data_IF_058141492258
#
_entry.id   IF_058141492258
#
_cell.length_a   1.000
_cell.length_b   1.000
_cell.length_c   1.000
_cell.angle_alpha   90.00
_cell.angle_beta   90.00
_cell.angle_gamma   90.00
#
_symmetry.space_group_name_H-M   'P 1'
#
loop_
_entity.id
_entity.type
_entity.pdbx_description
1 polymer ?
#
# COMPACT_ATOMS: atom_id res chain seq x y z
N UNK A 1 -12.42 -19.75 6.94
CA UNK A 1 -11.58 -18.81 7.48
C UNK A 1 -10.76 -18.94 9.37
N UNK A 2 -9.23 -19.07 9.44
CA UNK A 2 -9.02 -19.08 10.73
C UNK A 2 -9.70 -17.91 11.43
N UNK A 3 -9.74 -18.20 12.76
CA UNK A 3 -9.99 -17.13 13.60
C UNK A 3 -9.64 -16.56 14.20
N UNK A 4 -7.82 -16.95 13.76
CA UNK A 4 -6.69 -15.87 14.03
C UNK A 4 -6.77 -15.07 13.12
N UNK A 5 -7.06 -14.99 12.22
CA UNK A 5 -7.19 -13.96 10.72
C UNK A 5 -7.79 -12.66 11.22
N UNK A 6 -9.00 -13.43 11.84
CA UNK A 6 -9.57 -12.09 11.84
C UNK A 6 -9.84 -11.38 13.39
N UNK A 7 -9.01 -11.78 14.49
CA UNK A 7 -8.47 -11.38 15.05
C UNK A 7 -8.01 -10.41 15.17
N UNK A 8 -6.74 -10.65 14.06
CA UNK A 8 -5.81 -10.10 13.76
C UNK A 8 -6.07 -9.04 13.13
N UNK A 9 -6.76 -8.65 11.71
CA UNK A 9 -7.22 -7.64 10.96
C UNK A 9 -8.39 -6.65 11.95
N UNK A 10 -8.94 -6.61 13.27
CA UNK A 10 -9.85 -6.26 14.06
C UNK A 10 -8.79 -5.91 14.81
N UNK A 11 -7.29 -6.54 15.60
CA UNK A 11 -6.37 -5.49 16.32
C UNK A 11 -5.74 -4.36 15.62
N UNK A 12 -5.13 -4.94 14.07
CA UNK A 12 -4.62 -3.95 13.44
C UNK A 12 -6.06 -2.63 12.58
N UNK A 13 -7.35 -2.67 12.26
CA UNK A 13 -8.07 -1.59 11.99
C UNK A 13 -8.50 -1.01 13.34
N UNK A 14 -8.16 -1.40 14.91
CA UNK A 14 -8.76 -1.03 15.85
C UNK A 14 -8.47 0.25 16.22
N UNK A 15 -8.74 1.55 16.89
CA UNK A 15 -8.60 2.82 16.88
C UNK A 15 -8.62 3.40 15.46
N UNK A 16 -7.87 2.75 14.30
CA UNK A 16 -7.85 3.73 13.16
C UNK A 16 -8.81 3.55 12.10
N UNK A 17 -9.72 2.75 12.37
CA UNK A 17 -11.35 2.29 11.26
C UNK A 17 -12.31 2.62 12.50
N UNK A 18 -12.93 3.83 12.68
CA UNK A 18 -13.64 4.12 13.91
C UNK A 18 -15.28 3.61 13.43
N UNK A 19 -15.57 3.51 12.07
CA UNK A 19 -17.05 3.03 11.53
C UNK A 19 -16.89 1.26 11.94
N UNK A 20 -17.77 1.17 12.27
CA UNK A 20 -18.18 -0.46 12.20
C UNK A 20 -18.27 -1.02 10.33
N UNK A 21 -19.07 -0.22 9.71
CA UNK A 21 -19.29 -0.64 8.22
C UNK A 21 -18.22 -0.73 7.66
N UNK A 22 -17.57 -0.31 8.24
CA UNK A 22 -16.15 0.02 7.41
C UNK A 22 -14.82 -0.71 7.98
N UNK A 23 -15.52 -1.02 9.49
CA UNK A 23 -14.49 -2.65 10.07
C UNK A 23 -14.49 -3.68 9.35
N UNK A 24 -16.13 -4.30 8.78
CA UNK A 24 -16.04 -5.15 8.45
C UNK A 24 -16.20 -5.13 6.77
N UNK A 25 -15.98 -4.11 6.21
CA UNK A 25 -15.36 -4.00 4.63
C UNK A 25 -14.10 -3.97 4.75
N UNK A 26 -13.09 -3.92 5.92
CA UNK A 26 -11.98 -3.80 5.81
C UNK A 26 -11.66 -5.35 6.13
N UNK A 27 -12.55 -6.05 7.18
CA UNK A 27 -12.19 -7.69 7.44
C UNK A 27 -12.75 -8.13 5.57
N UNK A 28 -13.40 -7.66 5.27
CA UNK A 28 -13.81 -8.91 3.97
C UNK A 28 -12.58 -8.37 2.67
N UNK A 29 -12.44 -7.15 2.64
CA UNK A 29 -10.84 -6.98 1.65
C UNK A 29 -9.84 -7.98 1.92
N UNK A 30 -9.49 -7.95 3.46
CA UNK A 30 -8.03 -8.50 4.11
C UNK A 30 -8.48 -10.28 3.80
N UNK A 31 -9.48 -10.75 3.84
CA UNK A 31 -9.98 -12.08 3.15
C UNK A 31 -10.05 -12.40 1.90
N UNK A 32 -10.14 -11.36 0.82
CA UNK A 32 -10.53 -11.31 -0.22
C UNK A 32 -8.83 -11.50 -0.47
N UNK A 33 -8.01 -10.99 -0.32
CA UNK A 33 -6.31 -10.93 -0.41
C UNK A 33 -5.70 -12.35 0.21
N UNK A 34 -6.30 -12.50 0.99
CA UNK A 34 -6.27 -14.15 1.30
C UNK A 34 -6.81 -15.56 1.26
N UNK A 35 -7.70 -15.43 0.89
CA UNK A 35 -8.45 -16.31 -0.57
C UNK A 35 -7.96 -16.76 -1.25
N UNK A 36 -7.43 -18.14 -1.67
CA UNK A 36 -6.94 -18.30 -3.14
C UNK A 36 -7.53 -18.20 -4.21
N UNK A 37 -6.23 -17.82 -5.14
CA UNK A 37 -7.12 -16.99 -7.01
C UNK A 37 -6.01 -16.21 -7.28
N UNK A 38 -5.69 -16.60 -8.45
CA UNK A 38 -4.83 -15.92 -8.82
C UNK A 38 -4.62 -14.59 -9.09
N UNK A 39 -5.67 -14.23 -9.54
CA UNK A 39 -5.88 -12.06 -9.12
C UNK A 39 -6.78 -11.94 -8.19
N UNK A 40 -5.95 -10.96 -7.50
CA UNK A 40 -6.13 -10.00 -6.19
C UNK A 40 -6.93 -8.50 -6.59
N UNK A 41 -7.28 -8.46 -7.87
CA UNK A 41 -7.81 -7.31 -8.07
C UNK A 41 -9.37 -8.04 -7.30
N UNK A 42 -9.99 -6.01 -7.51
CA UNK A 42 -11.66 -5.99 -6.72
C UNK A 42 -12.55 -6.98 -7.02
N UNK A 43 -12.94 -7.29 -8.41
CA UNK A 43 -13.86 -8.28 -9.24
C UNK A 43 -13.75 -9.11 -8.80
N UNK A 44 -12.84 -10.16 -9.00
CA UNK A 44 -12.20 -11.38 -8.75
C UNK A 44 -12.58 -11.40 -7.09
N UNK A 45 -11.64 -11.18 -6.18
CA UNK A 45 -12.44 -11.22 -4.76
C UNK A 45 -13.57 -10.88 -4.28
N UNK A 46 -14.14 -10.16 -4.84
CA UNK A 46 -15.41 -9.92 -4.73
C UNK A 46 -16.57 -11.39 -4.90
N UNK A 47 -16.44 -12.22 -6.36
CA UNK A 47 -16.66 -12.96 -6.57
C UNK A 47 -16.81 -13.92 -5.46
N UNK A 48 -15.20 -14.01 -5.45
CA UNK A 48 -15.23 -15.51 -4.33
C UNK A 48 -15.83 -14.89 -2.95
N UNK A 49 -16.24 -13.97 -2.38
CA UNK A 49 -16.69 -13.43 -1.27
C UNK A 49 -18.03 -13.77 -1.17
N UNK A 50 -18.50 -13.78 -2.43
CA UNK A 50 -20.02 -13.10 -2.94
C UNK A 50 -20.97 -12.03 -2.36
N UNK A 51 -20.02 -10.80 -2.82
CA UNK A 51 -20.26 -9.40 -2.46
C UNK A 51 -19.97 -8.70 -3.28
N UNK A 52 -20.77 -7.46 -3.60
CA UNK A 52 -20.54 -6.41 -4.31
C UNK A 52 -19.05 -5.61 -4.44
N UNK A 53 -18.60 -6.16 -5.23
CA UNK A 53 -16.95 -5.19 -5.86
C UNK A 53 -16.76 -3.59 -5.25
N UNK A 54 -17.88 -3.20 -6.08
CA UNK A 54 -18.21 -1.89 -5.12
C UNK A 54 -17.50 -1.49 -3.93
N UNK A 55 -17.87 -2.58 -2.72
CA UNK A 55 -18.16 -2.05 -1.40
C UNK A 55 -16.12 -2.81 -1.23
N UNK A 56 -15.56 -3.26 -1.83
CA UNK A 56 -13.87 -3.35 -1.73
C UNK A 56 -13.89 -2.34 -2.04
N UNK A 57 -13.50 -1.70 -3.53
CA UNK A 57 -13.21 -0.30 -3.98
C UNK A 57 -13.46 0.85 -3.26
N UNK A 58 -14.90 0.78 -2.96
CA UNK A 58 -15.19 2.50 -1.86
C UNK A 58 -14.26 2.26 -0.53
N UNK A 59 -14.14 1.27 -0.01
CA UNK A 59 -13.43 0.58 1.18
C UNK A 59 -12.04 1.38 0.90
N UNK A 60 -10.96 0.72 -0.09
CA UNK A 60 -9.67 0.89 -0.74
C UNK A 60 -9.40 2.43 -0.67
N UNK A 61 -10.15 3.05 -1.40
CA UNK A 61 -10.30 4.76 -2.55
C UNK A 61 -11.00 5.44 -1.73
N UNK A 62 -11.86 4.95 -1.36
CA UNK A 62 -12.72 6.27 -0.71
C UNK A 62 -13.18 6.45 0.69
N UNK A 63 -13.19 5.66 1.48
CA UNK A 63 -13.44 5.44 3.26
C UNK A 63 -12.13 6.64 4.05
N UNK A 64 -12.95 7.06 4.88
CA UNK A 64 -12.34 7.85 5.31
C UNK A 64 -11.37 7.06 6.52
N UNK A 65 -10.48 6.17 6.28
CA UNK A 65 -10.06 5.75 7.54
C UNK A 65 -8.54 6.12 7.56
N UNK A 66 -7.73 6.28 8.99
CA UNK A 66 -6.70 6.10 9.20
C UNK A 66 -5.72 5.44 8.37
N UNK A 67 -5.28 5.42 6.96
CA UNK A 67 -3.87 4.13 6.90
C UNK A 67 -2.76 4.51 7.80
N UNK A 68 -2.45 5.28 8.23
CA UNK A 68 -0.76 5.70 8.67
C UNK A 68 -1.34 4.95 10.02
N UNK A 69 -1.76 5.16 10.55
CA UNK A 69 -2.70 4.66 12.28
C UNK A 69 -2.42 2.77 12.30
N UNK A 70 -3.54 2.04 10.97
CA UNK A 70 -3.79 0.98 10.82
C UNK A 70 -1.55 0.20 10.48
N UNK A 71 -1.57 1.24 9.28
CA UNK A 71 0.54 1.09 9.19
C UNK A 71 1.24 0.52 10.42
N UNK A 72 1.09 1.84 11.48
CA UNK A 72 1.69 2.11 13.03
C UNK A 72 1.10 0.78 13.91
N UNK A 73 0.02 0.16 13.74
CA UNK A 73 -0.43 -1.08 14.17
C UNK A 73 0.21 -2.01 13.99
N UNK A 74 0.10 -2.69 12.74
CA UNK A 74 1.06 -3.24 11.40
C UNK A 74 2.14 -3.38 11.81
N UNK A 75 3.15 -2.23 11.83
CA UNK A 75 4.79 -1.92 12.41
C UNK A 75 5.15 -2.30 14.28
N UNK A 76 4.39 -1.52 14.76
CA UNK A 76 4.31 -2.22 16.79
C UNK A 76 4.17 -3.81 16.36
N UNK A 77 3.51 -4.31 16.44
CA UNK A 77 2.88 -5.87 16.09
C UNK A 77 3.78 -6.40 15.53
N UNK A 78 4.71 -6.19 14.77
CA UNK A 78 5.43 -6.83 13.52
C UNK A 78 7.12 -6.81 14.30
N UNK A 79 7.37 -5.83 14.84
CA UNK A 79 8.55 -5.69 15.64
C UNK A 79 8.78 -5.52 17.20
N UNK A 80 7.11 -5.96 17.68
CA UNK A 80 7.43 -6.73 18.96
C UNK A 80 7.48 -8.32 18.78
N UNK A 81 6.90 -8.80 17.61
CA UNK A 81 6.67 -10.48 17.21
C UNK A 81 8.61 -10.74 16.57
N UNK A 82 9.23 -9.86 16.51
CA UNK A 82 11.09 -10.03 15.43
C UNK A 82 11.87 -9.87 16.57
N UNK A 83 11.21 -8.69 17.28
CA UNK A 83 12.57 -8.34 18.47
C UNK A 83 13.65 -7.91 17.63
N UNK A 84 13.60 -6.69 16.49
CA UNK A 84 14.51 -6.70 15.45
C UNK A 84 16.10 -6.47 15.92
N UNK A 85 17.02 -6.90 15.47
CA UNK A 85 18.18 -6.42 15.53
C UNK A 85 18.89 -4.97 15.44
N UNK A 86 18.26 -4.87 13.73
CA UNK A 86 18.61 -4.00 13.14
C UNK A 86 17.28 -3.58 12.27
N UNK A 87 17.47 -2.21 12.26
CA UNK A 87 16.43 -1.41 11.03
C UNK A 87 17.68 -0.75 9.57
N UNK A 88 17.19 -1.60 8.49
CA UNK A 88 17.39 -1.29 7.17
C UNK A 88 16.87 -0.19 6.22
N UNK A 89 17.20 0.49 5.41
CA UNK A 89 16.61 1.58 4.40
C UNK A 89 17.04 0.25 3.02
N UNK A 90 15.53 0.14 2.71
CA UNK A 90 15.83 -0.79 1.06
C UNK A 90 14.82 0.25 0.28
N UNK A 91 15.05 -0.08 -1.32
CA UNK A 91 13.86 0.29 -1.99
C UNK A 91 14.44 -1.31 -3.01
N UNK A 92 12.70 -0.89 -3.50
CA UNK A 92 12.13 -2.07 -4.17
C UNK A 92 11.40 -1.77 -5.50
N UNK A 93 11.64 -1.85 -6.31
CA UNK A 93 11.30 -1.33 -8.29
C UNK A 93 9.63 -2.37 -7.98
N UNK A 94 8.59 -1.73 -8.57
CA UNK A 94 7.70 -2.13 -9.37
C UNK A 94 7.39 -1.81 -10.58
N UNK A 95 7.59 -2.76 -11.34
CA UNK A 95 7.73 -2.94 -12.67
C UNK A 95 5.89 -2.14 -13.20
N UNK A 96 5.69 -1.38 -14.01
CA UNK A 96 4.66 -0.67 -14.87
C UNK A 96 4.70 -0.86 -16.08
N UNK A 97 3.43 -1.25 -17.33
CA UNK A 97 3.52 -0.84 -18.64
C UNK A 97 2.81 0.39 -18.79
N UNK A 98 2.13 1.28 -17.85
CA UNK A 98 1.42 2.80 -18.22
C UNK A 98 2.46 3.82 -17.41
N UNK A 99 1.64 4.74 -17.85
CA UNK A 99 2.01 6.21 -16.89
C UNK A 99 1.45 6.87 -15.82
N UNK A 100 0.20 5.94 -16.03
CA UNK A 100 -1.12 6.59 -14.49
C UNK A 100 -0.85 6.33 -13.27
N UNK A 101 0.23 5.58 -12.76
CA UNK A 101 0.65 5.40 -11.67
C UNK A 101 1.41 6.33 -11.12
N UNK A 102 1.21 7.09 -9.80
CA UNK A 102 2.03 7.80 -9.15
C UNK A 102 3.06 7.45 -8.94
N UNK A 103 4.00 8.49 -9.17
CA UNK A 103 5.68 8.48 -9.12
C UNK A 103 5.84 7.30 -10.46
N UNK A 104 5.20 6.53 -11.61
CA UNK A 104 6.01 6.67 -12.04
C UNK A 104 7.28 6.74 -13.61
N UNK A 105 8.02 6.05 -13.46
CA UNK A 105 9.23 6.72 -14.30
C UNK A 105 10.34 5.89 -14.73
N UNK A 106 10.97 6.00 -15.84
CA UNK A 106 12.53 5.46 -15.87
C UNK A 106 13.14 5.58 -15.08
N UNK A 107 13.29 4.35 -14.41
CA UNK A 107 14.10 4.57 -13.36
C UNK A 107 14.93 3.63 -13.11
N UNK A 108 15.91 3.55 -12.70
CA UNK A 108 16.79 2.12 -12.46
C UNK A 108 15.78 1.29 -11.20
N UNK A 109 15.65 -0.24 -11.29
CA UNK A 109 15.49 -0.72 -10.27
C UNK A 109 15.87 -2.02 -9.92
N UNK A 110 16.32 -2.14 -8.98
CA UNK A 110 16.95 -3.47 -8.49
C UNK A 110 15.94 -4.97 -8.98
N UNK A 111 14.68 -4.63 -8.87
CA UNK A 111 13.99 -6.09 -8.89
C UNK A 111 13.85 -6.69 -10.69
N UNK A 112 14.18 -5.50 -11.07
CA UNK A 112 14.64 -5.46 -12.89
C UNK A 112 16.03 -5.61 -13.36
N UNK A 113 16.61 -5.38 -12.36
CA UNK A 113 18.18 -5.63 -13.07
C UNK A 113 18.62 -4.47 -13.60
N UNK A 114 17.88 -2.93 -14.24
CA UNK A 114 18.08 -2.40 -15.13
C UNK A 114 17.00 -1.05 -15.31
N UNK A 115 17.42 -0.33 -15.82
CA UNK A 115 16.38 0.87 -16.11
C UNK A 115 15.22 0.94 -16.48
N UNK A 116 13.85 0.64 -15.74
CA UNK A 116 12.78 0.06 -16.33
C UNK A 116 11.74 1.12 -15.44
N UNK A 117 10.31 0.87 -16.93
CA UNK A 117 9.54 2.04 -16.09
C UNK A 117 8.80 1.40 -15.14
N UNK A 118 8.82 2.28 -14.05
CA UNK A 118 8.66 1.24 -12.41
C UNK A 118 8.36 2.23 -11.48
N UNK A 119 7.86 2.10 -10.35
CA UNK A 119 7.41 3.41 -9.41
C UNK A 119 8.36 2.37 -8.66
N UNK A 120 9.22 3.45 -7.80
CA UNK A 120 10.18 3.09 -6.58
C UNK A 120 9.30 2.95 -5.12
N UNK A 121 9.30 2.28 -4.50
CA UNK A 121 9.47 2.34 -2.86
C UNK A 121 10.63 1.98 -2.13
N UNK A 122 10.20 3.16 -1.54
CA UNK A 122 11.82 2.96 -0.08
C UNK A 122 11.04 2.96 1.20
N UNK A 123 11.45 1.73 2.05
CA UNK A 123 11.02 1.40 3.04
C UNK A 123 12.17 1.05 4.27
N UNK A 124 11.77 1.35 5.31
CA UNK A 124 12.31 1.12 6.29
C UNK A 124 11.86 -0.38 6.59
N UNK A 125 12.77 -1.51 7.32
CA UNK A 125 12.76 -2.75 7.42
C UNK A 125 12.77 -3.21 8.47
N UNK A 126 12.28 -3.52 9.61
CA UNK A 126 12.66 -4.20 10.63
C UNK A 126 13.62 -5.36 10.58
N UNK A 127 14.93 -5.80 11.12
CA UNK A 127 15.27 -7.00 10.34
C UNK A 127 15.95 -7.65 11.81
N UNK A 128 15.69 -9.10 11.61
CA UNK A 128 16.57 -10.27 12.39
C UNK A 128 17.16 -10.84 11.45
N UNK A 129 18.64 -12.01 11.74
CA UNK A 129 19.06 -13.21 10.99
C UNK A 129 18.15 -13.69 9.84
N UNK A 130 16.86 -14.11 10.52
CA UNK A 130 16.06 -14.90 9.73
C UNK A 130 14.64 -14.46 9.65
N UNK A 131 14.64 -13.08 9.69
CA UNK A 131 13.57 -12.14 9.34
C UNK A 131 13.62 -11.17 8.84
N UNK A 132 12.83 -10.19 7.60
CA UNK A 132 12.83 -8.69 7.37
C UNK A 132 10.89 -8.28 7.40
N UNK A 133 10.90 -7.59 7.90
CA UNK A 133 9.29 -6.96 7.86
C UNK A 133 9.58 -5.29 7.57
N UNK A 134 8.59 -4.81 6.93
CA UNK A 134 8.87 -3.48 6.33
C UNK A 134 8.21 -2.24 7.64
N UNK A 135 8.49 -1.83 8.40
CA UNK A 135 7.96 -1.02 9.62
C UNK A 135 7.18 0.23 8.88
N UNK A 136 8.04 0.71 8.03
CA UNK A 136 7.15 1.98 6.95
C UNK A 136 7.48 2.04 5.71
N UNK A 137 7.46 2.93 4.48
CA UNK A 137 7.43 2.63 3.30
C UNK A 137 6.99 4.01 2.92
N UNK A 138 7.38 4.30 1.83
CA UNK A 138 7.10 5.51 1.07
C UNK A 138 7.49 5.52 -0.38
N UNK A 139 6.74 5.89 -1.76
CA UNK A 139 6.79 5.94 -3.37
C UNK A 139 8.04 6.87 -3.23
N UNK A 140 9.39 6.91 -3.89
CA UNK A 140 10.20 7.86 -4.41
C UNK A 140 9.47 8.93 -5.66
N UNK A 141 9.34 9.66 -5.34
CA UNK A 141 9.06 10.73 -6.16
C UNK A 141 9.86 11.51 -7.16
N UNK A 142 9.98 10.26 -8.72
CA UNK A 142 11.15 11.30 -9.81
C UNK A 142 10.84 13.04 -9.73
N UNK A 143 11.53 13.42 -10.00
CA UNK A 143 11.58 14.75 -10.33
C UNK A 143 10.50 15.20 -11.65
N UNK A 144 10.21 14.69 -12.21
CA UNK A 144 9.07 14.44 -13.50
C UNK A 144 7.63 14.61 -12.61
N UNK A 145 7.63 13.92 -11.60
CA UNK A 145 6.58 13.93 -10.89
C UNK A 145 6.35 15.15 -9.73
N UNK A 146 7.23 15.53 -9.56
CA UNK A 146 7.30 16.75 -8.73
C UNK A 146 6.86 17.99 -9.23
N UNK A 147 5.65 18.53 -9.00
CA UNK A 147 4.84 19.68 -8.92
C UNK A 147 5.71 20.98 -8.94
N UNK A 148 6.73 21.02 -8.09
CA UNK A 148 7.81 22.07 -7.52
C UNK A 148 8.71 22.03 -8.85
N UNK A 149 9.09 21.04 -9.62
CA UNK A 149 10.20 21.05 -10.85
C UNK A 149 9.26 20.91 -12.53
N UNK A 150 8.35 20.46 -12.08
CA UNK A 150 7.90 20.40 -13.51
C UNK A 150 7.52 21.33 -14.53
N UNK A 151 8.51 21.92 -15.22
CA UNK A 151 8.13 23.35 -15.86
C UNK A 151 6.58 23.11 -16.56
N UNK A 152 6.12 24.43 -16.44
CA UNK A 152 4.38 24.51 -16.94
C UNK A 152 3.71 24.30 -17.84
N UNK A 153 4.73 23.72 -18.82
CA UNK A 153 4.16 23.47 -20.52
C UNK A 153 4.01 22.23 -21.05
N UNK A 154 3.71 21.10 -19.79
CA UNK A 154 2.97 20.34 -20.23
C UNK A 154 1.85 19.40 -19.61
N UNK A 155 1.35 20.51 -18.59
CA UNK A 155 0.22 19.92 -17.79
C UNK A 155 -1.31 20.61 -17.90
N UNK A 156 -1.23 20.40 -19.36
CA UNK A 156 -3.12 20.38 -19.91
C UNK A 156 -3.89 19.13 -19.45
N UNK A 157 -3.53 18.00 -19.16
CA UNK A 157 -4.15 16.62 -19.49
C UNK A 157 -4.33 15.68 -18.34
N UNK A 158 -3.93 16.36 -17.12
CA UNK A 158 -4.55 15.46 -15.87
C UNK A 158 -4.85 16.39 -14.94
N UNK A 159 -6.33 17.01 -14.96
CA UNK A 159 -6.77 17.42 -13.84
C UNK A 159 -7.59 16.88 -13.06
N UNK A 160 -7.85 15.74 -11.76
CA UNK A 160 -8.75 15.00 -11.45
C UNK A 160 -7.60 13.86 -10.37
N UNK A 161 -7.91 15.00 -9.19
CA UNK A 161 -8.21 14.60 -7.76
C UNK A 161 -5.96 14.32 -7.36
N UNK A 162 -5.41 15.77 -7.26
CA UNK A 162 -4.56 15.20 -6.43
C UNK A 162 -4.80 16.01 -4.85
N UNK A 163 -4.75 14.93 -4.06
CA UNK A 163 -4.96 15.44 -2.50
C UNK A 163 -3.63 16.28 -2.43
N UNK A 164 -2.83 16.78 -1.30
CA UNK A 164 -1.43 17.33 -0.46
C UNK A 164 -0.72 16.51 -0.14
N UNK A 165 -0.02 16.08 -0.86
CA UNK A 165 1.22 15.38 -0.12
C UNK A 165 2.09 16.03 0.89
N UNK A 166 1.52 16.38 2.03
CA UNK A 166 2.15 17.25 2.76
C UNK A 166 3.57 16.62 3.25
N UNK A 167 4.67 17.12 3.10
CA UNK A 167 5.95 16.42 3.92
C UNK A 167 6.01 17.16 5.07
N UNK A 168 6.44 16.18 6.29
CA UNK A 168 6.42 16.08 7.47
C UNK A 168 8.08 16.83 7.80
#
# INVERSE_FOLDING_TARGET
MRPRLVEFTAAMLDGAVRRSDQRVKGELYMRGLLTDGARKSMQPMAERLGVDHQQLQQFITSSTWDYTAVRANVARWAVDAIDPAAYVIDDSGFPKDGTASPCVARQYSGTLGKTGNCQIGVSVQAVTDTASVAANWRLFCPRSWDDTMVNTVAFSAVSGRQAPFRRL
#
